data_IF_066155007566
#
_entry.id   IF_066155007566
#
_cell.length_a   1.000
_cell.length_b   1.000
_cell.length_c   1.000
_cell.angle_alpha   90.00
_cell.angle_beta   90.00
_cell.angle_gamma   90.00
#
_symmetry.space_group_name_H-M   'P 1'
#
loop_
_entity.id
_entity.type
_entity.pdbx_description
1 polymer ?
#
# COMPACT_ATOMS: atom_id res chain seq x y z
N UNK A 1 1.20 7.67 13.79
CA UNK A 1 2.48 6.18 13.86
C UNK A 1 2.58 6.20 16.02
N UNK A 2 3.10 7.43 15.83
CA UNK A 2 3.78 7.53 17.27
C UNK A 2 3.22 7.42 18.56
N UNK A 3 1.38 6.98 18.37
CA UNK A 3 0.30 7.28 19.26
C UNK A 3 0.48 5.26 19.25
N UNK A 4 0.97 4.77 18.88
CA UNK A 4 0.69 3.45 18.74
C UNK A 4 1.75 2.69 19.83
N UNK A 5 1.25 1.56 20.59
CA UNK A 5 1.70 1.12 21.22
C UNK A 5 2.84 0.09 20.98
N UNK A 6 4.01 -0.58 21.13
CA UNK A 6 4.62 -1.69 20.80
C UNK A 6 4.10 -2.84 20.35
N UNK A 7 2.94 -3.54 20.95
CA UNK A 7 2.00 -4.56 20.42
C UNK A 7 0.91 -4.01 19.40
N UNK A 8 0.65 -2.66 19.39
CA UNK A 8 -0.02 -2.56 18.45
C UNK A 8 0.71 -2.43 16.90
N UNK A 9 1.85 -1.87 17.01
CA UNK A 9 2.55 -1.81 16.03
C UNK A 9 3.05 -3.25 15.40
N UNK A 10 3.32 -4.23 16.26
CA UNK A 10 3.37 -5.43 15.86
C UNK A 10 2.15 -6.40 15.25
N UNK A 11 1.24 -6.10 15.90
CA UNK A 11 -0.10 -6.99 15.34
C UNK A 11 -0.58 -6.31 13.68
N UNK A 12 0.08 -4.73 13.82
CA UNK A 12 -0.85 -4.30 12.17
C UNK A 12 0.45 -4.56 11.53
N UNK A 13 1.92 -4.91 11.74
CA UNK A 13 2.74 -5.32 10.55
C UNK A 13 2.71 -6.32 10.28
N UNK A 14 2.22 -7.45 11.78
CA UNK A 14 2.33 -9.26 11.38
C UNK A 14 0.69 -9.16 10.46
N UNK A 15 -0.72 -8.65 10.82
CA UNK A 15 -1.63 -8.54 9.83
C UNK A 15 -1.51 -7.76 8.73
N UNK A 16 -0.65 -7.12 8.63
CA UNK A 16 0.32 -6.53 7.10
C UNK A 16 0.24 -7.87 6.36
N UNK A 17 1.78 -8.80 6.66
CA UNK A 17 1.92 -9.64 6.07
C UNK A 17 1.34 -11.22 6.13
N UNK A 18 0.62 -11.07 6.63
CA UNK A 18 -0.93 -11.83 6.82
C UNK A 18 -2.20 -11.47 5.59
N UNK A 19 -2.20 -10.26 5.51
CA UNK A 19 -2.96 -9.87 4.29
C UNK A 19 -2.21 -9.80 3.21
N UNK A 20 -1.18 -9.62 3.25
CA UNK A 20 -0.06 -9.76 1.68
C UNK A 20 -0.09 -11.00 1.12
N UNK A 21 0.11 -12.00 2.11
CA UNK A 21 -0.16 -13.58 1.72
C UNK A 21 -1.31 -14.06 1.05
N UNK A 22 -2.49 -12.98 2.01
CA UNK A 22 -3.50 -13.73 1.14
C UNK A 22 -3.91 -13.21 0.21
N UNK A 23 -3.65 -11.83 -0.46
CA UNK A 23 -3.33 -11.06 -1.84
C UNK A 23 -3.08 -11.74 -2.83
N UNK A 24 -1.62 -11.96 -2.44
CA UNK A 24 -0.74 -13.00 -3.35
C UNK A 24 -2.02 -13.73 -3.77
N UNK A 25 -2.22 -15.18 -2.86
CA UNK A 25 -2.66 -16.13 -2.86
C UNK A 25 -4.35 -15.85 -4.39
N UNK A 26 -4.51 -15.23 -3.94
CA UNK A 26 -5.67 -14.13 -4.50
C UNK A 26 -5.41 -14.08 -5.75
N UNK A 27 -4.34 -12.83 -6.24
CA UNK A 27 -4.31 -11.66 -7.28
C UNK A 27 -3.11 -12.54 -8.45
N UNK A 28 -2.17 -13.02 -7.52
CA UNK A 28 -0.65 -13.64 -8.07
C UNK A 28 -1.10 -14.86 -8.86
N UNK A 29 -0.44 -15.01 -10.82
CA UNK A 29 -0.29 -15.99 -11.00
C UNK A 29 -0.27 -17.16 -10.51
N UNK A 30 -0.55 -18.31 -10.46
CA UNK A 30 -0.13 -19.33 -9.47
C UNK A 30 -0.14 -19.95 -7.74
N UNK A 31 -0.72 -18.25 -7.50
CA UNK A 31 -0.81 -18.23 -6.22
C UNK A 31 0.78 -18.55 -5.24
N UNK A 32 1.82 -17.41 -6.33
CA UNK A 32 3.13 -17.33 -6.14
C UNK A 32 3.19 -16.07 -5.52
N UNK A 33 3.98 -15.83 -3.96
CA UNK A 33 4.77 -14.75 -4.04
C UNK A 33 5.67 -14.10 -5.05
N UNK A 34 6.35 -14.87 -5.18
CA UNK A 34 7.37 -14.04 -6.43
C UNK A 34 6.97 -13.69 -7.58
N UNK A 35 5.28 -14.10 -7.62
CA UNK A 35 4.71 -13.75 -9.33
C UNK A 35 4.46 -12.36 -9.21
N UNK A 36 4.51 -11.64 -8.00
CA UNK A 36 3.96 -10.10 -8.03
C UNK A 36 4.85 -9.49 -6.94
N UNK A 37 4.17 -8.14 -6.65
CA UNK A 37 4.59 -7.27 -5.69
C UNK A 37 3.90 -6.16 -5.36
N UNK A 38 3.93 -5.91 -4.02
CA UNK A 38 2.88 -5.30 -3.39
C UNK A 38 3.77 -3.57 -2.98
N UNK A 39 2.73 -2.78 -3.15
CA UNK A 39 2.91 -1.35 -2.67
C UNK A 39 2.11 -1.33 -1.16
N UNK A 40 3.30 -1.03 -0.31
CA UNK A 40 2.96 -1.05 1.23
C UNK A 40 2.77 0.82 1.45
N UNK A 41 1.84 1.61 1.94
CA UNK A 41 1.91 2.67 2.09
C UNK A 41 1.50 3.01 3.29
N UNK A 42 2.04 4.05 4.32
CA UNK A 42 1.28 4.56 5.66
C UNK A 42 1.27 5.86 5.43
N UNK A 43 0.38 6.85 5.70
CA UNK A 43 0.45 8.00 5.57
C UNK A 43 0.07 9.10 6.99
N UNK A 44 0.97 9.49 7.28
CA UNK A 44 1.18 9.41 9.05
C UNK A 44 1.15 11.36 8.90
N UNK A 45 -0.20 11.27 9.20
CA UNK A 45 -0.57 13.69 8.97
C UNK A 45 -1.11 13.76 8.37
N UNK A 46 -1.66 15.04 8.10
CA UNK A 46 -1.97 15.89 7.10
C UNK A 46 -1.37 16.19 5.79
N UNK A 47 -0.21 16.49 5.62
CA UNK A 47 0.89 16.47 4.59
C UNK A 47 1.68 15.68 4.37
N UNK A 48 1.56 14.22 4.70
CA UNK A 48 1.72 13.01 3.93
C UNK A 48 0.64 12.49 3.30
N UNK A 49 -0.67 13.52 2.83
CA UNK A 49 -1.98 12.89 2.22
C UNK A 49 -3.11 12.36 3.05
N UNK A 50 -2.71 12.29 4.28
CA UNK A 50 -3.43 11.59 5.20
C UNK A 50 -5.14 12.31 5.45
N UNK A 51 -6.47 11.67 5.09
CA UNK A 51 -7.63 12.05 4.63
C UNK A 51 -8.72 12.35 5.99
N UNK A 52 -7.98 10.92 6.79
CA UNK A 52 -9.12 10.18 7.90
C UNK A 52 -8.00 10.37 8.98
N UNK A 53 -8.10 11.05 9.94
CA UNK A 53 -7.29 10.70 11.25
C UNK A 53 -7.40 9.82 12.35
N UNK A 54 -7.17 8.63 11.47
CA UNK A 54 -7.06 7.58 12.07
C UNK A 54 -5.76 6.38 11.38
N UNK A 55 -4.90 5.35 12.13
CA UNK A 55 -3.92 4.82 11.60
C UNK A 55 -4.23 3.66 10.43
N UNK A 56 -3.80 4.15 9.28
CA UNK A 56 -4.07 2.63 8.36
C UNK A 56 -2.90 2.77 7.09
N UNK A 57 -3.05 1.67 7.14
CA UNK A 57 -1.92 1.27 5.73
C UNK A 57 -3.01 0.77 4.53
N UNK A 58 -2.04 1.53 3.56
CA UNK A 58 -2.45 0.90 2.14
C UNK A 58 -1.51 -0.73 1.63
N UNK A 59 -2.35 -1.67 1.35
CA UNK A 59 -1.64 -2.77 1.00
C UNK A 59 -2.53 -3.35 -0.58
N UNK A 60 -1.23 -2.91 -1.32
CA UNK A 60 -1.76 -2.88 -3.15
C UNK A 60 -1.04 -3.85 -3.73
N UNK A 61 -2.15 -5.06 -4.18
CA UNK A 61 -0.94 -6.00 -5.13
C UNK A 61 -0.58 -5.32 -6.36
N UNK A 62 0.43 -5.62 -7.05
CA UNK A 62 0.65 -5.58 -8.04
C UNK A 62 1.28 -6.81 -8.73
N UNK A 63 0.58 -6.85 -9.81
CA UNK A 63 1.09 -8.08 -11.27
C UNK A 63 1.63 -7.29 -11.96
N UNK A 64 1.89 -8.12 -12.84
CA UNK A 64 2.56 -7.68 -14.07
C UNK A 64 1.96 -6.87 -15.37
N UNK A 65 0.88 -7.99 -15.19
CA UNK A 65 -0.56 -7.24 -15.56
C UNK A 65 -1.10 -5.69 -15.64
N UNK A 66 -1.26 -5.71 -13.99
CA UNK A 66 -1.36 -4.31 -12.84
C UNK A 66 -0.19 -3.05 -13.19
N UNK A 67 1.26 -3.13 -13.75
CA UNK A 67 2.16 -2.61 -13.79
C UNK A 67 1.77 -1.59 -15.38
N UNK A 68 0.73 -2.25 -16.05
CA UNK A 68 0.50 -1.74 -17.64
C UNK A 68 -0.76 -0.81 -17.50
N UNK A 69 -1.81 -0.79 -16.37
CA UNK A 69 -2.86 0.30 -15.99
C UNK A 69 -2.15 0.94 -15.18
N UNK A 70 -2.07 2.23 -15.04
CA UNK A 70 -1.64 3.55 -14.35
C UNK A 70 -1.98 3.37 -13.11
N UNK A 71 -1.32 3.39 -11.86
CA UNK A 71 -1.76 3.86 -10.92
C UNK A 71 -1.43 5.43 -10.17
N UNK A 72 -2.10 6.25 -10.94
CA UNK A 72 -1.96 7.64 -10.04
C UNK A 72 -1.82 7.99 -9.01
N UNK A 73 -1.59 7.05 -8.11
CA UNK A 73 -1.01 7.62 -6.54
C UNK A 73 0.46 7.99 -6.33
N UNK A 74 1.01 7.75 -7.41
CA UNK A 74 2.85 7.73 -7.40
C UNK A 74 2.77 9.12 -8.04
N UNK A 75 1.94 9.88 -9.19
CA UNK A 75 2.01 10.85 -9.36
C UNK A 75 2.30 11.98 -8.56
N UNK A 76 1.46 12.13 -7.35
CA UNK A 76 1.65 12.76 -5.69
C UNK A 76 3.08 12.40 -5.45
N UNK A 77 3.38 11.50 -4.85
CA UNK A 77 4.45 10.95 -4.15
C UNK A 77 5.84 11.26 -5.02
N UNK A 78 6.00 11.70 -6.31
CA UNK A 78 6.88 11.92 -7.51
C UNK A 78 7.07 13.24 -7.55
N UNK A 79 6.18 13.67 -7.10
CA UNK A 79 5.91 15.46 -7.75
C UNK A 79 6.87 16.47 -7.29
N UNK A 80 6.79 17.45 -7.10
CA UNK A 80 7.43 18.53 -6.58
C UNK A 80 7.07 18.99 -4.90
N UNK A 81 5.60 18.25 -4.54
CA UNK A 81 5.31 18.00 -3.51
C UNK A 81 5.68 16.65 -2.30
N UNK A 82 6.42 16.15 -3.20
CA UNK A 82 6.82 14.53 -2.59
C UNK A 82 8.28 14.72 -2.89
N UNK A 83 8.70 15.97 -2.71
CA UNK A 83 10.27 15.89 -3.16
C UNK A 83 11.40 16.22 -2.04
N UNK A 84 11.10 15.41 -0.72
CA UNK A 84 11.48 15.86 0.52
C UNK A 84 13.32 16.14 0.18
N UNK A 85 13.65 15.49 -0.77
CA UNK A 85 15.54 15.40 -0.59
C UNK A 85 15.98 16.54 -1.23
N UNK A 86 14.89 17.04 -2.50
CA UNK A 86 15.17 17.74 -3.41
C UNK A 86 14.92 19.36 -2.37
N UNK A 87 13.85 19.53 -1.34
CA UNK A 87 13.87 20.54 -0.30
C UNK A 87 14.52 20.61 0.42
N UNK A 88 15.26 19.31 1.09
CA UNK A 88 16.34 19.59 2.01
C UNK A 88 17.93 19.90 1.45
N UNK A 89 18.12 19.47 0.12
CA UNK A 89 19.24 20.11 -0.35
C UNK A 89 19.22 20.94 -1.37
N UNK A 90 18.09 21.77 -1.42
CA UNK A 90 18.13 23.23 -1.48
C UNK A 90 18.33 23.85 -0.43
N UNK A 91 18.12 23.38 1.05
CA UNK A 91 18.77 24.05 2.42
C UNK A 91 19.79 23.97 2.53
N UNK A 92 20.65 22.99 2.33
CA UNK A 92 22.02 22.73 2.46
C UNK A 92 23.01 22.65 1.13
N UNK A 93 23.16 24.23 0.56
CA UNK A 93 24.26 24.14 -0.14
C UNK A 93 25.48 23.76 -0.13
N UNK A 94 25.98 22.33 -0.98
CA UNK A 94 27.42 22.14 -0.99
C UNK A 94 27.28 20.39 -1.08
N UNK A 95 27.51 19.54 -2.18
CA UNK A 95 27.88 18.32 -2.60
C UNK A 95 27.52 17.96 -3.46
N UNK A 96 28.22 18.15 -4.74
CA UNK A 96 27.83 17.41 -5.89
C UNK A 96 26.42 17.63 -6.90
N UNK A 97 26.50 16.68 -7.99
CA UNK A 97 25.05 16.75 -8.57
C UNK A 97 24.15 15.93 -8.21
N UNK A 98 23.04 16.94 -8.22
CA UNK A 98 21.79 16.68 -7.44
C UNK A 98 20.87 15.10 -8.17
N UNK A 99 20.69 14.57 -7.32
CA UNK A 99 19.59 13.14 -7.62
C UNK A 99 19.17 13.50 -8.87
N UNK A 100 19.29 13.11 -9.94
CA UNK A 100 17.95 12.88 -10.91
C UNK A 100 17.22 12.02 -10.92
N UNK A 101 16.13 11.90 -10.42
CA UNK A 101 15.46 10.47 -10.40
C UNK A 101 15.16 9.95 -11.78
N UNK A 102 15.57 8.72 -12.13
CA UNK A 102 15.47 8.50 -13.25
C UNK A 102 14.38 6.85 -13.09
N UNK A 103 13.59 7.25 -13.92
CA UNK A 103 12.64 6.31 -14.26
C UNK A 103 10.74 7.10 -14.86
N UNK A 104 10.31 6.83 -15.78
CA UNK A 104 9.31 7.53 -16.61
C UNK A 104 8.31 6.27 -16.80
N UNK A 105 6.87 6.55 -16.36
CA UNK A 105 6.09 5.66 -16.64
C UNK A 105 4.63 6.63 -17.39
N UNK A 106 3.96 5.77 -18.78
CA UNK A 106 3.57 6.62 -19.15
C UNK A 106 2.10 6.58 -18.34
N UNK A 107 1.45 7.91 -18.41
CA UNK A 107 0.07 8.28 -18.12
C UNK A 107 -1.12 7.21 -18.35
N UNK A 108 -2.21 7.17 -17.36
CA UNK A 108 -3.48 6.83 -17.45
C UNK A 108 -4.43 8.05 -16.67
N UNK A 109 -5.91 8.30 -17.75
CA UNK A 109 -6.71 9.24 -17.43
C UNK A 109 -7.56 8.45 -16.02
N UNK A 110 -7.74 9.74 -15.07
CA UNK A 110 -8.19 8.75 -13.49
C UNK A 110 -10.16 8.96 -13.89
N UNK A 111 -10.11 10.03 -14.93
CA UNK A 111 -11.56 10.13 -15.40
C UNK A 111 -13.16 9.04 -14.89
N UNK A 112 -13.12 8.03 -14.57
CA UNK A 112 -13.90 6.97 -14.47
C UNK A 112 -14.18 6.55 -13.53
N UNK A 113 -12.88 6.56 -12.64
CA UNK A 113 -13.10 6.00 -11.28
C UNK A 113 -14.51 6.16 -10.69
N UNK A 114 -15.11 5.04 -10.34
CA UNK A 114 -16.84 5.27 -9.90
C UNK A 114 -16.22 4.99 -8.57
N UNK A 115 -17.15 4.94 -7.42
CA UNK A 115 -17.30 4.77 -6.22
C UNK A 115 -18.26 2.99 -6.33
N UNK A 116 -17.17 1.81 -5.76
CA UNK A 116 -17.73 0.90 -5.88
C UNK A 116 -19.01 0.85 -5.22
N UNK A 117 -20.34 -0.17 -5.06
CA UNK A 117 -21.44 -0.33 -4.32
C UNK A 117 -21.04 -1.38 -3.00
N UNK A 118 -21.78 -1.00 -2.14
CA UNK A 118 -21.45 -1.70 -0.98
C UNK A 118 -21.57 -3.14 -1.15
N UNK A 119 -22.50 -3.83 -2.00
CA UNK A 119 -22.83 -4.71 -2.05
C UNK A 119 -21.37 -5.36 -2.41
N UNK A 120 -21.17 -4.65 -3.62
CA UNK A 120 -19.39 -5.43 -4.28
C UNK A 120 -18.20 -5.52 -2.88
N UNK A 121 -18.63 -4.29 -2.06
CA UNK A 121 -17.14 -4.78 -1.38
C UNK A 121 -17.53 -5.42 -0.06
N UNK A 122 -19.10 -5.96 0.34
CA UNK A 122 -19.19 -7.23 1.10
C UNK A 122 -19.09 -8.10 0.31
N UNK A 123 -19.29 -8.52 -1.00
CA UNK A 123 -19.23 -9.66 -1.30
C UNK A 123 -17.19 -10.13 -1.86
N UNK A 124 -16.56 -8.88 -1.77
CA UNK A 124 -15.17 -8.91 -1.67
C UNK A 124 -14.49 -9.21 -0.31
N UNK A 125 -15.22 -8.71 0.72
CA UNK A 125 -14.88 -9.09 2.29
C UNK A 125 -14.88 -10.30 2.58
N UNK A 126 -16.34 -10.61 1.82
CA UNK A 126 -16.50 -12.22 2.26
C UNK A 126 -15.48 -13.35 1.35
N UNK A 127 -15.50 -13.28 0.50
CA UNK A 127 -14.33 -13.74 -0.61
C UNK A 127 -12.74 -13.63 0.32
N UNK A 128 -12.45 -12.61 0.84
CA UNK A 128 -11.07 -12.52 1.59
C UNK A 128 -10.97 -13.37 3.04
N UNK A 129 -12.32 -12.85 3.48
CA UNK A 129 -12.38 -14.02 4.97
C UNK A 129 -12.56 -15.60 4.11
N UNK A 130 -13.09 -16.37 3.49
CA UNK A 130 -12.64 -17.33 3.23
C UNK A 130 -11.29 -18.15 2.67
N UNK A 131 -10.61 -16.48 2.13
CA UNK A 131 -9.00 -16.80 1.79
C UNK A 131 -8.04 -16.99 3.28
N UNK A 132 -8.27 -16.07 3.77
CA UNK A 132 -7.68 -16.04 4.88
C UNK A 132 -7.42 -17.72 5.66
N UNK A 133 -8.64 -18.13 5.91
CA UNK A 133 -8.91 -18.92 6.61
C UNK A 133 -8.43 -20.45 5.83
N UNK A 134 -8.25 -20.50 4.47
CA UNK A 134 -7.48 -21.12 3.13
C UNK A 134 -5.70 -21.24 3.96
N UNK A 135 -5.18 -20.27 4.41
CA UNK A 135 -4.10 -20.14 4.62
C UNK A 135 -3.77 -20.28 6.33
N UNK A 136 -4.69 -20.74 7.13
CA UNK A 136 -4.95 -20.94 8.48
C UNK A 136 -5.19 -19.82 9.14
N UNK A 137 -5.45 -18.41 9.07
CA UNK A 137 -5.80 -17.49 9.47
C UNK A 137 -7.11 -17.51 9.84
N UNK A 138 -6.95 -17.25 11.45
CA UNK A 138 -8.74 -16.68 12.39
C UNK A 138 -8.74 -15.22 12.44
N UNK A 139 -9.55 -15.16 12.33
CA UNK A 139 -10.36 -13.64 13.04
C UNK A 139 -9.83 -13.57 14.83
N UNK A 140 -9.95 -14.46 15.01
CA UNK A 140 -9.82 -14.72 16.62
C UNK A 140 -8.38 -15.56 16.77
N UNK A 141 -6.78 -15.01 16.97
CA UNK A 141 -5.95 -15.47 17.62
C UNK A 141 -6.13 -16.16 18.93
N UNK A 142 -5.82 -17.43 19.30
CA UNK A 142 -5.53 -17.89 19.98
C UNK A 142 -4.51 -17.52 20.63
N UNK A 143 -4.72 -16.61 21.72
CA UNK A 143 -3.70 -16.10 22.90
C UNK A 143 -3.60 -17.48 23.36
N UNK A 144 -2.23 -18.24 22.84
CA UNK A 144 -1.09 -19.12 23.64
C UNK A 144 -1.44 -18.39 25.58
N UNK A 145 -1.55 -19.30 26.53
CA UNK A 145 -1.97 -18.89 27.98
C UNK A 145 -0.28 -19.22 28.21
#
# INVERSE_FOLDING_TARGET
MTDLSRAELDDIFSTTQKVQKMLAAHYFPGQNLSEGSFNIAIQDGPESGQTVPHFHCHVIPRTKESATIGDGIYDKLQGEEGNLGGGLWDRAAQLGERPAQKGKFPRVDDEDRLPRSAEVMNQEAALFREQMQKLGYSEMEQHDQ
#
